data_IF_235422290111
#
_entry.id   IF_235422290111
#
_cell.length_a   1.000
_cell.length_b   1.000
_cell.length_c   1.000
_cell.angle_alpha   90.00
_cell.angle_beta   90.00
_cell.angle_gamma   90.00
#
_symmetry.space_group_name_H-M   'P 1'
#
loop_
_entity.id
_entity.type
_entity.pdbx_description
1 polymer ?
#
# COMPACT_ATOMS: atom_id res chain seq x y z
N UNK A 1 18.42 -22.21 -57.49
CA UNK A 1 17.56 -21.24 -57.89
C UNK A 1 16.09 -22.32 -56.61
N UNK A 2 15.77 -21.73 -55.76
CA UNK A 2 14.18 -21.75 -55.12
C UNK A 2 14.07 -20.50 -54.18
N UNK A 3 14.12 -19.56 -54.06
CA UNK A 3 13.77 -18.69 -53.45
C UNK A 3 12.19 -18.77 -52.84
N UNK A 4 12.25 -19.27 -51.63
CA UNK A 4 11.08 -19.15 -51.15
C UNK A 4 10.59 -17.83 -50.32
N UNK A 5 9.91 -16.92 -50.90
CA UNK A 5 9.44 -15.81 -50.16
C UNK A 5 8.17 -16.26 -49.30
N UNK A 6 8.18 -16.13 -47.93
CA UNK A 6 7.22 -16.44 -47.32
C UNK A 6 6.56 -14.89 -46.61
N UNK A 7 5.28 -14.47 -46.91
CA UNK A 7 4.55 -13.53 -46.84
C UNK A 7 4.54 -12.52 -45.47
N UNK A 8 4.32 -11.12 -44.89
CA UNK A 8 4.48 -10.82 -43.69
C UNK A 8 2.88 -10.86 -43.33
N UNK A 9 2.35 -11.08 -42.17
CA UNK A 9 1.13 -11.15 -41.86
C UNK A 9 0.14 -9.31 -41.41
N UNK A 10 -0.57 -9.71 -41.44
CA UNK A 10 -1.83 -8.72 -41.60
C UNK A 10 -1.81 -7.98 -40.24
N UNK A 11 -1.80 -6.86 -40.16
CA UNK A 11 -1.82 -6.68 -39.28
C UNK A 11 -3.54 -6.46 -39.34
N UNK A 12 -4.05 -5.50 -38.20
CA UNK A 12 -4.97 -5.25 -37.73
C UNK A 12 -5.90 -6.93 -37.15
N UNK A 13 -6.53 -6.60 -35.67
CA UNK A 13 -6.97 -6.37 -34.47
C UNK A 13 -8.22 -6.23 -34.00
N UNK A 14 -8.08 -7.59 -33.07
CA UNK A 14 -8.83 -7.80 -31.98
C UNK A 14 -8.13 -8.32 -31.16
N UNK A 15 -8.14 -8.16 -29.91
CA UNK A 15 -7.52 -8.80 -28.86
C UNK A 15 -8.29 -9.74 -27.65
N UNK A 16 -8.15 -10.83 -28.60
CA UNK A 16 -8.08 -11.99 -28.40
C UNK A 16 -7.50 -13.34 -27.56
N UNK A 17 -5.89 -13.00 -26.99
CA UNK A 17 -4.59 -13.51 -26.90
C UNK A 17 -5.25 -14.98 -25.92
N UNK A 18 -4.98 -15.93 -26.89
CA UNK A 18 -5.55 -17.38 -25.99
C UNK A 18 -5.25 -17.54 -24.82
N UNK A 19 -5.96 -17.29 -23.78
CA UNK A 19 -5.02 -17.61 -22.37
C UNK A 19 -5.13 -19.07 -22.18
N UNK A 20 -3.90 -19.41 -21.63
CA UNK A 20 -3.73 -20.74 -21.05
C UNK A 20 -4.28 -20.65 -19.68
N UNK A 21 -4.82 -21.78 -19.06
CA UNK A 21 -5.42 -21.85 -17.92
C UNK A 21 -4.62 -23.33 -17.49
N UNK A 22 -4.01 -23.61 -16.44
CA UNK A 22 -3.10 -24.77 -15.43
C UNK A 22 -3.99 -25.24 -14.52
N UNK A 23 -4.84 -26.06 -14.60
CA UNK A 23 -5.84 -26.71 -13.81
C UNK A 23 -5.65 -27.14 -12.48
N UNK A 24 -4.39 -27.16 -12.43
CA UNK A 24 -3.49 -28.23 -11.35
C UNK A 24 -3.25 -26.52 -10.09
N UNK A 25 -2.37 -25.27 -11.02
CA UNK A 25 -1.92 -24.30 -10.35
C UNK A 25 -3.05 -22.97 -10.17
N UNK A 26 -4.23 -23.50 -11.10
CA UNK A 26 -5.23 -22.43 -11.14
C UNK A 26 -4.56 -21.11 -11.89
N UNK A 27 -3.79 -21.03 -12.44
CA UNK A 27 -2.56 -19.51 -12.76
C UNK A 27 -3.33 -19.76 -14.48
N UNK A 28 -3.16 -18.38 -14.95
CA UNK A 28 -3.97 -17.82 -16.08
C UNK A 28 -2.84 -17.49 -16.76
N UNK A 29 -2.32 -17.46 -17.89
CA UNK A 29 -1.18 -16.98 -18.81
C UNK A 29 -1.67 -16.57 -20.05
N UNK A 30 -0.99 -15.50 -20.81
CA UNK A 30 -0.98 -15.53 -22.35
C UNK A 30 -0.51 -15.89 -23.04
N UNK A 31 -0.80 -17.40 -23.90
CA UNK A 31 -0.42 -17.95 -24.69
C UNK A 31 0.04 -17.87 -26.17
N UNK A 32 1.48 -17.42 -26.63
CA UNK A 32 1.82 -16.89 -27.84
C UNK A 32 1.44 -17.72 -28.97
N UNK A 33 1.14 -19.28 -28.59
CA UNK A 33 0.53 -20.60 -29.52
C UNK A 33 0.35 -21.45 -28.77
N UNK A 34 -1.27 -22.02 -29.24
CA UNK A 34 -2.43 -22.54 -28.69
C UNK A 34 -1.85 -24.09 -27.83
N UNK A 35 -0.49 -24.58 -27.83
CA UNK A 35 -0.50 -26.30 -26.79
C UNK A 35 1.07 -25.05 -26.04
N UNK A 36 0.78 -24.86 -24.77
CA UNK A 36 2.17 -24.34 -23.74
C UNK A 36 2.14 -25.79 -22.67
N UNK A 37 3.41 -25.83 -22.43
CA UNK A 37 3.79 -26.73 -21.11
C UNK A 37 3.99 -25.21 -20.03
N UNK A 38 2.90 -25.48 -19.07
CA UNK A 38 3.10 -24.50 -18.21
C UNK A 38 4.38 -24.11 -17.52
N UNK A 39 4.87 -22.87 -17.43
CA UNK A 39 6.44 -22.69 -16.72
C UNK A 39 6.56 -22.69 -15.52
N UNK A 40 5.52 -23.12 -14.93
CA UNK A 40 5.44 -22.88 -13.62
C UNK A 40 5.70 -24.84 -12.80
N UNK A 41 5.29 -25.44 -13.42
CA UNK A 41 5.09 -26.72 -13.24
C UNK A 41 6.11 -28.23 -14.26
N UNK A 42 5.84 -27.39 -15.11
CA UNK A 42 6.85 -28.31 -16.32
C UNK A 42 5.60 -29.42 -17.76
N UNK A 43 4.29 -29.51 -17.06
CA UNK A 43 3.69 -30.36 -17.81
C UNK A 43 2.71 -29.25 -19.10
N UNK A 44 2.51 -30.48 -20.15
CA UNK A 44 1.25 -30.00 -20.91
C UNK A 44 0.29 -29.47 -20.54
N UNK A 45 -0.15 -28.41 -21.26
CA UNK A 45 -1.78 -27.64 -20.31
C UNK A 45 -2.58 -27.83 -21.68
N UNK A 46 -3.54 -28.49 -21.92
CA UNK A 46 -4.88 -28.49 -22.90
C UNK A 46 -5.50 -26.76 -22.83
N UNK A 47 -5.82 -26.85 -23.83
CA UNK A 47 -6.94 -25.40 -23.96
C UNK A 47 -7.66 -25.81 -24.13
N UNK A 48 -8.93 -25.74 -23.01
CA UNK A 48 -10.14 -25.47 -23.34
C UNK A 48 -10.47 -24.10 -23.60
N UNK A 49 -10.88 -24.61 -24.97
CA UNK A 49 -11.57 -22.90 -25.58
C UNK A 49 -13.56 -23.52 -24.99
N UNK A 50 -13.48 -22.93 -23.76
CA UNK A 50 -15.29 -22.88 -23.45
C UNK A 50 -15.51 -21.49 -24.28
N UNK A 51 -16.11 -21.46 -25.34
CA UNK A 51 -17.03 -20.69 -25.56
C UNK A 51 -18.41 -20.54 -25.09
N UNK A 52 -18.36 -20.31 -23.64
CA UNK A 52 -19.26 -20.42 -22.92
C UNK A 52 -18.97 -18.84 -22.02
N UNK A 53 -19.60 -17.65 -22.47
CA UNK A 53 -19.59 -16.39 -21.72
C UNK A 53 -19.26 -17.27 -20.32
N UNK A 54 -18.35 -16.31 -19.03
CA UNK A 54 -18.67 -16.62 -17.76
C UNK A 54 -20.11 -15.83 -17.43
N UNK A 55 -21.53 -16.77 -16.55
CA UNK A 55 -22.64 -16.22 -16.52
C UNK A 55 -22.33 -15.18 -15.85
N UNK A 56 -22.57 -13.79 -15.90
CA UNK A 56 -22.72 -12.34 -15.28
C UNK A 56 -23.31 -13.29 -14.15
N UNK A 57 -22.99 -13.14 -12.82
CA UNK A 57 -23.35 -13.24 -11.65
C UNK A 57 -24.07 -11.83 -11.06
N UNK A 58 -25.29 -12.26 -11.05
CA UNK A 58 -26.30 -11.06 -10.63
C UNK A 58 -25.81 -10.81 -9.58
N UNK A 59 -25.47 -9.66 -9.07
CA UNK A 59 -25.08 -9.26 -7.90
C UNK A 59 -26.68 -9.04 -7.81
N UNK A 60 -26.81 -9.73 -6.35
CA UNK A 60 -28.23 -9.54 -5.54
C UNK A 60 -28.59 -8.68 -5.12
N UNK A 61 -29.33 -7.21 -5.73
CA UNK A 61 -29.47 -6.23 -5.06
C UNK A 61 -29.92 -6.08 -3.32
N UNK A 62 -29.11 -7.36 -2.59
CA UNK A 62 -30.04 -7.20 -1.28
C UNK A 62 -28.83 -6.29 -0.62
N UNK A 63 -29.66 -4.81 -0.44
CA UNK A 63 -28.93 -3.76 -0.23
C UNK A 63 -27.75 -3.82 1.05
N UNK A 64 -26.94 -3.93 0.60
CA UNK A 64 -26.19 -3.56 1.38
C UNK A 64 -26.69 -2.15 2.78
N UNK A 65 -26.89 -2.33 4.06
CA UNK A 65 -27.42 -0.81 4.85
C UNK A 65 -25.85 -0.05 4.27
N UNK A 66 -26.31 1.38 3.87
CA UNK A 66 -25.10 2.61 3.84
C UNK A 66 -24.78 2.41 4.82
N UNK A 67 -23.10 2.37 4.78
CA UNK A 67 -23.10 3.08 6.26
C UNK A 67 -23.27 4.24 6.34
N UNK A 68 -23.33 4.50 7.29
CA UNK A 68 -23.70 6.12 7.71
C UNK A 68 -22.94 7.03 7.52
N UNK A 69 -23.01 8.05 6.87
CA UNK A 69 -22.14 9.00 6.83
C UNK A 69 -21.74 9.60 7.83
N UNK A 70 -20.33 8.84 8.39
CA UNK A 70 -19.87 8.98 9.85
C UNK A 70 -19.09 10.55 9.30
N UNK A 71 -20.05 12.04 9.75
CA UNK A 71 -19.45 12.87 9.63
C UNK A 71 -18.93 12.73 11.07
N UNK A 72 -17.22 13.04 11.17
CA UNK A 72 -16.56 13.83 11.82
C UNK A 72 -15.91 13.16 13.14
N UNK A 73 -16.65 12.20 13.57
CA UNK A 73 -15.89 11.47 15.06
C UNK A 73 -14.79 10.57 15.02
N UNK A 74 -13.63 11.37 15.23
CA UNK A 74 -12.23 10.95 15.03
C UNK A 74 -12.01 9.91 15.72
N UNK A 75 -11.34 8.88 15.80
CA UNK A 75 -10.64 7.65 16.65
C UNK A 75 -10.39 8.48 18.32
N UNK A 76 -10.43 9.30 18.26
CA UNK A 76 -10.67 9.90 19.62
C UNK A 76 -11.91 9.69 20.39
N UNK A 77 -12.74 9.38 20.01
CA UNK A 77 -13.83 9.33 20.88
C UNK A 77 -14.76 7.61 21.26
N UNK A 78 -13.53 6.58 20.99
CA UNK A 78 -13.41 5.14 21.01
C UNK A 78 -13.78 4.95 22.24
N UNK A 79 -14.41 3.92 22.60
CA UNK A 79 -14.80 3.59 23.65
C UNK A 79 -13.95 2.88 24.26
N UNK A 80 -13.10 2.44 26.02
CA UNK A 80 -12.36 1.32 25.86
C UNK A 80 -12.67 0.16 25.44
N UNK A 81 -11.83 -1.03 25.27
CA UNK A 81 -10.46 -0.89 25.17
C UNK A 81 -10.20 -0.12 23.93
N UNK A 82 -10.79 0.05 23.02
CA UNK A 82 -10.40 0.44 21.48
C UNK A 82 -9.58 1.63 21.29
N UNK A 83 -9.83 2.91 22.00
CA UNK A 83 -9.34 4.14 22.18
C UNK A 83 -7.59 3.73 22.72
N UNK A 84 -7.48 3.03 23.85
CA UNK A 84 -5.86 2.29 23.90
C UNK A 84 -5.33 1.39 22.53
N UNK A 85 -6.25 1.22 22.05
CA UNK A 85 -5.88 -0.04 21.10
C UNK A 85 -5.07 1.16 20.05
N UNK A 86 -5.90 2.26 19.24
CA UNK A 86 -5.99 3.12 18.62
C UNK A 86 -4.46 3.78 18.79
N UNK A 87 -4.27 4.14 20.03
CA UNK A 87 -3.11 4.89 20.49
C UNK A 87 -1.95 4.27 19.81
N UNK A 88 -2.07 2.56 20.60
CA UNK A 88 -0.91 1.94 20.60
C UNK A 88 -0.82 1.02 18.53
N UNK A 89 -1.67 1.53 18.16
CA UNK A 89 -1.63 1.03 16.35
C UNK A 89 -1.33 2.17 15.67
N UNK A 90 -1.80 3.57 15.72
CA UNK A 90 -1.48 4.46 14.94
C UNK A 90 0.21 5.44 15.30
N UNK A 91 1.28 4.81 15.91
CA UNK A 91 2.46 5.33 15.18
C UNK A 91 3.03 4.67 14.29
N UNK A 92 2.34 3.07 14.25
CA UNK A 92 2.43 2.25 13.22
C UNK A 92 2.04 2.40 12.08
N UNK A 93 1.06 2.20 12.26
CA UNK A 93 0.16 2.91 10.94
C UNK A 93 0.79 3.69 9.97
N UNK A 94 1.40 4.93 11.03
CA UNK A 94 2.25 6.23 9.81
C UNK A 94 3.38 5.73 9.52
N UNK A 95 4.08 4.60 9.70
CA UNK A 95 5.32 4.39 9.21
C UNK A 95 4.99 3.17 7.94
N UNK A 96 4.05 3.69 7.48
CA UNK A 96 3.67 2.74 6.45
C UNK A 96 2.35 3.52 5.46
N UNK A 97 3.10 3.05 4.04
CA UNK A 97 1.93 4.06 2.81
C UNK A 97 0.21 3.13 3.16
N UNK A 98 -0.14 1.68 2.97
CA UNK A 98 -1.25 1.24 3.60
C UNK A 98 -1.40 1.79 4.70
N UNK A 99 -1.52 2.62 5.50
CA UNK A 99 -2.06 3.13 6.59
C UNK A 99 -2.88 2.62 7.74
N UNK A 100 -4.22 2.63 6.93
CA UNK A 100 -5.65 3.00 7.29
C UNK A 100 -6.16 1.12 7.57
N UNK A 101 -5.32 0.50 6.38
CA UNK A 101 -5.63 -1.57 6.11
C UNK A 101 -4.79 -2.05 7.70
N UNK A 102 -3.43 -1.22 7.80
CA UNK A 102 -2.64 -1.83 9.17
C UNK A 102 -3.10 -1.31 10.17
N UNK A 103 -3.91 0.08 10.55
CA UNK A 103 -3.92 0.18 11.32
C UNK A 103 -5.36 -0.44 12.11
N UNK A 104 -6.38 -0.95 10.89
CA UNK A 104 -7.71 -1.57 11.16
C UNK A 104 -6.85 -2.95 11.40
N UNK A 105 -5.56 -3.97 11.11
CA UNK A 105 -5.19 -5.20 11.03
C UNK A 105 -5.13 -4.98 12.59
N UNK A 106 -4.44 -4.21 13.68
CA UNK A 106 -3.67 -3.98 14.44
C UNK A 106 -4.65 -4.14 15.70
N UNK A 107 -5.72 -3.31 15.36
CA UNK A 107 -7.16 -2.95 16.46
C UNK A 107 -7.37 -4.49 15.87
N UNK A 108 -7.89 -5.24 14.80
CA UNK A 108 -8.58 -6.18 14.93
C UNK A 108 -7.59 -7.63 15.70
N UNK A 109 -6.20 -7.78 15.64
CA UNK A 109 -5.42 -8.27 16.69
C UNK A 109 -5.50 -8.15 17.64
N UNK A 110 -5.61 -6.95 18.73
CA UNK A 110 -5.40 -6.94 19.80
C UNK A 110 -6.91 -7.06 20.62
N UNK A 111 -8.20 -6.69 19.34
CA UNK A 111 -9.51 -7.45 19.72
C UNK A 111 -9.52 -8.51 20.36
N UNK A 112 -8.94 -9.48 19.52
CA UNK A 112 -9.10 -10.64 19.36
C UNK A 112 -7.67 -11.32 20.46
N UNK A 113 -7.17 -10.90 21.01
CA UNK A 113 -6.17 -10.92 22.14
C UNK A 113 -6.41 -10.60 23.44
N UNK A 114 -7.49 -9.79 23.09
CA UNK A 114 -8.45 -8.82 24.10
C UNK A 114 -9.45 -9.81 24.81
N UNK A 115 -10.51 -10.63 23.17
CA UNK A 115 -11.50 -11.96 24.14
C UNK A 115 -11.00 -13.41 24.27
N UNK A 116 -9.19 -13.19 24.01
CA UNK A 116 -8.75 -14.63 25.02
C UNK A 116 -8.61 -15.04 26.40
N UNK A 117 -9.21 -16.02 26.45
CA UNK A 117 -9.25 -16.49 28.06
C UNK A 117 -7.94 -16.39 28.88
N UNK A 118 -6.56 -16.22 28.49
CA UNK A 118 -5.76 -16.47 29.11
C UNK A 118 -4.20 -15.30 28.56
N UNK A 119 -4.15 -14.93 27.66
CA UNK A 119 -3.38 -13.44 27.15
C UNK A 119 -3.56 -12.94 26.55
N UNK A 120 -4.84 -11.89 27.62
CA UNK A 120 -4.84 -10.44 27.22
C UNK A 120 -3.92 -9.62 27.57
N UNK A 121 -4.03 -8.62 26.17
CA UNK A 121 -3.01 -7.75 26.60
C UNK A 121 -3.70 -6.69 27.47
N UNK A 122 -3.35 -6.81 28.62
CA UNK A 122 -3.15 -6.05 29.92
C UNK A 122 -2.41 -4.83 30.24
N UNK A 123 -0.73 -5.42 29.48
CA UNK A 123 0.01 -5.11 29.16
C UNK A 123 0.13 -3.46 28.48
N UNK A 124 0.70 -2.57 28.27
CA UNK A 124 1.15 -2.00 27.16
C UNK A 124 1.90 -2.25 26.09
N UNK A 125 3.43 -3.31 26.74
CA UNK A 125 4.32 -4.00 26.17
C UNK A 125 3.73 -4.76 25.03
N UNK A 126 3.08 -5.95 25.67
CA UNK A 126 2.48 -6.82 25.08
C UNK A 126 1.26 -5.85 23.90
N UNK A 127 0.38 -4.91 24.20
CA UNK A 127 0.07 -4.71 22.52
C UNK A 127 1.25 -4.05 21.68
N UNK A 128 2.07 -3.33 22.11
CA UNK A 128 3.25 -3.17 21.52
C UNK A 128 3.89 -3.95 20.70
N UNK A 129 3.95 -5.26 21.19
CA UNK A 129 4.59 -6.63 20.70
C UNK A 129 3.59 -6.79 19.36
N UNK A 130 2.50 -6.89 19.45
CA UNK A 130 1.46 -7.31 18.75
C UNK A 130 1.60 -6.45 17.68
N UNK A 131 1.49 -4.96 18.09
CA UNK A 131 1.69 -4.13 16.87
C UNK A 131 2.63 -4.31 15.99
N UNK A 132 4.10 -4.57 16.44
CA UNK A 132 5.02 -4.52 15.76
C UNK A 132 5.24 -5.71 14.80
N UNK A 133 5.26 -6.54 15.34
CA UNK A 133 4.74 -8.07 14.85
C UNK A 133 3.79 -8.20 13.63
N UNK A 134 2.41 -7.24 13.92
CA UNK A 134 1.79 -7.41 12.49
C UNK A 134 2.60 -6.47 11.72
N UNK A 135 3.12 -5.15 11.92
CA UNK A 135 4.01 -4.45 10.54
C UNK A 135 4.64 -5.31 10.07
N UNK A 136 5.62 -6.17 11.16
CA UNK A 136 6.12 -7.27 10.58
C UNK A 136 5.86 -8.14 9.23
N UNK A 137 4.63 -8.60 9.85
CA UNK A 137 3.58 -9.38 8.55
C UNK A 137 3.38 -8.37 7.44
N UNK A 138 3.03 -7.53 7.73
CA UNK A 138 2.25 -6.33 6.62
C UNK A 138 3.56 -6.09 5.48
N UNK A 139 5.05 -6.16 6.14
CA UNK A 139 6.35 -5.93 5.19
C UNK A 139 6.51 -7.33 4.50
N UNK A 140 6.39 -8.33 5.03
CA UNK A 140 6.34 -9.77 4.84
C UNK A 140 5.17 -9.95 3.40
N UNK A 141 3.86 -9.61 3.86
CA UNK A 141 3.23 -9.93 2.80
C UNK A 141 3.57 -8.87 1.54
N UNK A 142 3.55 -7.74 1.53
CA UNK A 142 4.39 -6.74 1.05
C UNK A 142 4.96 -7.21 -0.01
N UNK A 143 6.03 -7.49 0.30
CA UNK A 143 7.47 -8.59 -0.41
C UNK A 143 6.95 -9.47 -1.22
N UNK A 144 6.28 -10.31 -0.62
CA UNK A 144 5.72 -11.51 -0.94
C UNK A 144 4.99 -11.02 -2.28
N UNK A 145 4.00 -10.03 -2.28
CA UNK A 145 3.16 -9.53 -3.19
C UNK A 145 4.40 -8.84 -4.79
N UNK A 146 5.27 -8.36 -4.24
CA UNK A 146 6.01 -7.50 -5.64
C UNK A 146 7.14 -8.71 -5.73
N UNK A 147 8.00 -9.26 -5.17
CA UNK A 147 8.83 -10.30 -5.54
C UNK A 147 8.56 -12.07 -5.48
N UNK A 148 7.27 -12.12 -5.17
CA UNK A 148 6.73 -13.44 -5.30
C UNK A 148 7.16 -14.64 -4.33
N UNK A 149 8.54 -14.39 -3.33
CA UNK A 149 9.05 -15.05 -2.66
C UNK A 149 9.37 -14.81 -1.58
N UNK A 150 9.25 -15.58 -0.18
CA UNK A 150 9.25 -14.87 1.15
C UNK A 150 10.02 -16.54 1.56
N UNK A 151 11.06 -16.22 2.48
CA UNK A 151 11.55 -16.86 3.44
C UNK A 151 10.93 -18.03 4.42
N UNK A 152 9.60 -17.02 5.12
CA UNK A 152 8.79 -17.61 5.67
C UNK A 152 8.03 -18.74 5.03
N UNK A 153 7.89 -18.78 3.75
CA UNK A 153 7.39 -20.14 2.94
C UNK A 153 8.05 -21.23 2.86
N UNK A 154 9.85 -21.23 3.57
CA UNK A 154 10.50 -22.42 2.96
C UNK A 154 10.22 -23.09 4.81
N UNK A 155 10.72 -24.54 3.98
CA UNK A 155 10.46 -25.78 5.19
C UNK A 155 11.50 -25.49 6.03
N UNK A 156 10.88 -25.95 7.14
CA UNK A 156 12.23 -25.94 8.36
C UNK A 156 13.64 -26.91 8.27
N UNK A 157 13.78 -27.70 7.07
CA UNK A 157 14.59 -28.75 6.67
C UNK A 157 15.55 -27.49 5.74
N UNK A 158 14.95 -26.45 4.76
CA UNK A 158 15.79 -25.65 4.14
C UNK A 158 15.93 -24.85 5.09
N UNK A 159 15.58 -24.11 6.07
CA UNK A 159 16.06 -22.93 7.08
C UNK A 159 17.33 -24.03 8.03
N UNK A 160 17.15 -25.35 8.14
CA UNK A 160 18.27 -25.52 9.06
C UNK A 160 19.53 -25.34 7.95
N UNK A 161 19.28 -25.99 6.43
CA UNK A 161 20.44 -26.17 5.95
C UNK A 161 20.69 -24.84 5.45
N UNK A 162 20.35 -23.32 5.59
CA UNK A 162 20.48 -22.15 4.86
C UNK A 162 21.56 -21.96 6.14
N UNK A 163 21.37 -22.35 7.95
CA UNK A 163 22.08 -21.91 8.74
C UNK A 163 23.55 -22.61 8.72
N UNK A 164 23.30 -24.43 8.28
CA UNK A 164 24.25 -24.72 8.39
C UNK A 164 25.41 -24.41 7.67
N UNK A 165 25.10 -24.01 6.26
CA UNK A 165 25.63 -23.52 4.77
C UNK A 165 26.07 -22.07 4.99
N UNK A 166 25.35 -21.02 5.94
CA UNK A 166 25.78 -19.61 6.16
C UNK A 166 24.89 -19.06 4.40
N UNK A 167 23.95 -20.11 3.35
CA UNK A 167 23.36 -19.25 2.52
C UNK A 167 22.33 -18.25 2.62
N UNK A 168 22.14 -17.38 3.49
CA UNK A 168 21.64 -16.15 3.73
C UNK A 168 21.67 -15.19 2.65
N UNK A 169 23.05 -15.07 2.42
CA UNK A 169 23.55 -13.71 1.47
C UNK A 169 22.83 -14.52 -0.35
N UNK A 170 22.58 -15.51 -0.03
CA UNK A 170 22.31 -16.24 -2.03
C UNK A 170 21.17 -16.70 -2.33
N UNK A 171 20.87 -16.32 -0.46
CA UNK A 171 18.94 -16.82 -0.78
C UNK A 171 18.13 -15.69 -1.50
N UNK A 172 17.46 -16.36 -2.64
CA UNK A 172 16.40 -15.77 -3.53
C UNK A 172 15.26 -14.81 -2.83
N UNK A 173 15.36 -15.10 -1.91
CA UNK A 173 14.00 -15.33 -0.79
C UNK A 173 14.02 -14.42 0.21
N UNK A 174 15.35 -14.00 0.27
CA UNK A 174 15.43 -13.16 1.68
C UNK A 174 15.75 -11.63 0.75
N UNK A 175 14.71 -10.48 1.95
CA UNK A 175 14.83 -9.29 0.96
C UNK A 175 16.61 -8.81 1.59
N UNK A 176 16.86 -7.90 0.02
CA UNK A 176 17.87 -8.15 -0.21
C UNK A 176 18.16 -6.38 0.28
N UNK A 177 19.55 -5.94 1.25
CA UNK A 177 19.64 -4.92 1.23
C UNK A 177 20.49 -4.40 0.34
N UNK A 178 20.44 -3.05 -0.43
CA UNK A 178 21.13 -2.77 -1.49
C UNK A 178 22.04 -1.80 -0.96
N UNK A 179 23.06 -1.69 -1.34
CA UNK A 179 24.63 -0.46 -0.75
C UNK A 179 23.62 0.52 -1.42
N UNK A 180 23.74 1.94 -0.78
CA UNK A 180 22.93 3.10 -1.45
C UNK A 180 24.45 3.71 -2.33
N UNK A 181 25.38 3.51 -1.76
CA UNK A 181 26.67 3.71 -2.92
C UNK A 181 26.65 2.45 -4.29
N UNK A 182 25.79 2.38 -4.52
CA UNK A 182 25.71 1.38 -5.33
C UNK A 182 25.89 2.30 -6.84
N UNK A 183 26.45 2.20 -7.78
CA UNK A 183 26.11 2.98 -9.28
C UNK A 183 25.20 2.66 -10.05
N UNK A 184 24.61 3.25 -10.31
CA UNK A 184 23.18 2.91 -11.09
C UNK A 184 23.57 4.40 -12.39
N UNK A 185 22.54 3.59 -13.21
CA UNK A 185 22.31 4.52 -14.26
C UNK A 185 21.54 5.33 -14.19
N UNK A 186 21.15 6.95 -14.85
CA UNK A 186 20.06 7.39 -14.21
C UNK A 186 19.98 7.60 -15.46
N UNK A 187 18.62 8.51 -15.74
CA UNK A 187 17.72 9.03 -16.97
C UNK A 187 18.38 9.86 -17.96
N UNK A 188 19.33 9.95 -17.85
CA UNK A 188 20.70 10.77 -18.79
C UNK A 188 21.59 9.95 -19.03
N UNK A 189 21.62 8.63 -18.81
CA UNK A 189 22.92 7.41 -18.88
C UNK A 189 23.84 8.01 -17.87
N UNK A 190 24.25 8.86 -17.46
CA UNK A 190 25.11 8.97 -16.34
C UNK A 190 25.30 7.96 -15.12
N UNK A 191 26.22 7.72 -14.18
CA UNK A 191 26.72 7.10 -13.29
C UNK A 191 26.43 7.74 -12.15
N UNK A 192 25.23 7.33 -11.39
CA UNK A 192 25.53 8.16 -10.25
C UNK A 192 25.05 7.12 -8.89
N UNK A 193 24.90 7.48 -7.91
CA UNK A 193 24.77 6.68 -6.70
C UNK A 193 23.16 6.65 -6.47
N UNK A 194 22.95 5.07 -5.98
CA UNK A 194 21.43 4.67 -5.86
C UNK A 194 21.10 6.12 -4.58
N UNK A 195 21.62 6.10 -3.24
CA UNK A 195 21.50 6.99 -2.66
C UNK A 195 20.57 8.28 -3.17
N UNK A 196 21.67 9.19 -4.26
CA UNK A 196 20.89 10.34 -4.73
C UNK A 196 19.85 10.71 -5.47
N UNK A 197 19.49 9.29 -5.86
CA UNK A 197 17.90 9.03 -6.50
C UNK A 197 17.42 8.77 -5.56
N UNK A 198 16.90 8.39 -4.26
CA UNK A 198 15.84 8.54 -3.70
C UNK A 198 15.66 9.43 -2.91
N UNK A 199 14.35 10.15 -3.49
CA UNK A 199 13.95 11.43 -2.76
C UNK A 199 13.53 11.09 -1.14
N UNK A 200 13.55 12.12 -0.45
CA UNK A 200 13.23 12.28 0.77
C UNK A 200 11.95 12.86 0.42
N UNK A 201 11.14 11.85 1.31
CA UNK A 201 9.53 12.47 1.43
C UNK A 201 9.51 13.07 2.67
N UNK A 202 10.23 13.14 3.68
CA UNK A 202 10.73 14.42 4.19
C UNK A 202 11.03 15.54 4.29
N UNK A 203 11.62 15.70 3.08
CA UNK A 203 12.53 17.19 2.98
C UNK A 203 11.18 18.29 3.15
N UNK A 204 11.78 19.23 3.88
CA UNK A 204 10.94 20.64 3.78
C UNK A 204 10.65 21.19 2.82
N UNK A 205 9.69 20.98 1.77
CA UNK A 205 9.24 22.20 0.88
C UNK A 205 9.93 23.59 1.02
N UNK A 206 10.81 24.09 0.14
CA UNK A 206 11.65 25.33 0.88
C UNK A 206 10.57 26.35 0.36
N UNK A 207 9.73 26.20 -0.89
CA UNK A 207 8.79 26.81 -1.32
C UNK A 207 7.86 27.49 -1.02
N UNK A 208 6.94 26.24 -0.47
CA UNK A 208 5.88 26.28 0.60
C UNK A 208 6.32 26.93 2.21
N UNK A 209 7.47 26.64 2.25
CA UNK A 209 7.43 27.44 3.76
C UNK A 209 8.03 29.31 3.30
N UNK A 210 8.61 29.40 2.16
CA UNK A 210 8.77 31.05 2.06
C UNK A 210 7.22 31.24 1.94
N UNK A 211 6.47 30.93 0.79
CA UNK A 211 5.46 30.94 0.72
C UNK A 211 4.18 31.46 2.01
N UNK A 212 4.19 30.54 2.65
CA UNK A 212 3.58 30.38 3.87
C UNK A 212 4.26 31.69 4.98
N UNK A 213 5.83 32.12 4.95
CA UNK A 213 6.25 33.02 5.66
C UNK A 213 5.89 34.38 4.75
N UNK A 214 5.87 34.06 3.94
CA UNK A 214 5.28 35.36 3.56
C UNK A 214 3.79 36.12 3.48
N UNK A 215 2.56 35.40 3.58
CA UNK A 215 1.70 35.30 3.77
C UNK A 215 1.50 35.45 5.10
N UNK A 216 2.11 35.58 6.15
CA UNK A 216 2.28 35.71 7.87
C UNK A 216 2.43 36.94 7.95
N UNK A 217 3.30 37.66 6.82
CA UNK A 217 3.72 38.81 6.86
C UNK A 217 3.00 39.63 6.48
N UNK A 218 2.02 39.41 5.08
CA UNK A 218 1.06 39.98 4.64
C UNK A 218 -0.37 39.93 4.80
N UNK A 219 -0.46 38.91 6.09
CA UNK A 219 -1.54 38.83 6.90
C UNK A 219 -2.58 39.93 7.50
N UNK A 220 -3.81 40.32 7.82
CA UNK A 220 -4.33 41.00 8.50
C UNK A 220 -4.25 40.40 9.89
N UNK A 221 -3.80 41.52 10.75
CA UNK A 221 -3.69 41.04 12.43
C UNK A 221 -4.66 39.98 12.74
N UNK A 222 -6.04 40.87 12.45
CA UNK A 222 -7.55 39.89 12.73
C UNK A 222 -7.51 38.41 12.30
N UNK A 223 -6.80 38.17 11.38
CA UNK A 223 -6.48 36.77 10.60
C UNK A 223 -5.93 36.05 11.48
N UNK A 224 -4.43 36.54 11.56
CA UNK A 224 -3.49 35.86 12.68
C UNK A 224 -4.40 35.83 13.71
N UNK A 225 -4.91 36.50 14.43
CA UNK A 225 -5.34 36.09 15.98
C UNK A 225 -6.69 35.24 15.75
N UNK A 226 -7.23 35.11 14.95
CA UNK A 226 -8.20 33.93 14.73
C UNK A 226 -7.67 32.63 14.44
N UNK A 227 -5.97 32.61 13.31
CA UNK A 227 -5.42 31.72 13.50
C UNK A 227 -4.65 31.24 14.87
N UNK A 228 -4.27 31.44 15.61
CA UNK A 228 -3.59 31.74 16.95
C UNK A 228 -4.89 30.65 17.93
N UNK A 229 -6.01 31.26 17.70
CA UNK A 229 -6.81 30.54 18.36
C UNK A 229 -7.76 29.39 18.19
N UNK A 230 -7.39 29.32 16.88
CA UNK A 230 -7.84 27.66 16.26
C UNK A 230 -6.37 26.63 17.14
N UNK A 231 -5.07 27.17 16.93
CA UNK A 231 -4.28 26.21 17.23
C UNK A 231 -4.06 26.15 18.53
N UNK A 232 -4.55 26.91 19.31
CA UNK A 232 -4.73 26.99 20.56
C UNK A 232 -6.06 26.49 21.27
N UNK A 233 -7.34 26.00 20.29
CA UNK A 233 -8.27 25.07 20.56
C UNK A 233 -9.12 26.09 21.14
N UNK A 234 -9.30 27.27 21.00
CA UNK A 234 -10.43 27.79 21.76
C UNK A 234 -11.39 28.02 20.61
N UNK A 235 -12.89 28.37 21.48
CA UNK A 235 -14.22 28.60 20.79
C UNK A 235 -14.00 30.01 19.74
N UNK A 236 -14.21 30.38 18.32
CA UNK A 236 -14.60 31.04 17.40
C UNK A 236 -15.65 31.74 17.77
N UNK A 237 -15.59 33.55 17.85
CA UNK A 237 -16.85 33.67 17.95
C UNK A 237 -17.54 33.94 16.47
N UNK A 238 -19.24 34.41 16.86
CA UNK A 238 -19.65 34.11 15.45
C UNK A 238 -19.32 35.30 14.46
N UNK A 239 -18.54 36.41 14.91
CA UNK A 239 -18.04 37.43 14.16
C UNK A 239 -16.35 36.98 13.42
N UNK A 240 -15.63 36.51 14.17
CA UNK A 240 -14.66 35.84 13.79
C UNK A 240 -14.79 34.76 12.52
N UNK A 241 -15.47 33.66 12.83
CA UNK A 241 -16.06 32.27 11.91
C UNK A 241 -16.49 33.29 10.45
N UNK A 242 -17.33 34.01 10.94
CA UNK A 242 -17.26 34.98 9.34
C UNK A 242 -16.94 35.64 8.52
N UNK A 243 -15.69 36.28 9.34
CA UNK A 243 -14.40 36.79 8.97
C UNK A 243 -13.49 35.80 8.42
N UNK A 244 -13.24 34.65 8.74
CA UNK A 244 -12.66 33.77 7.86
C UNK A 244 -13.15 32.67 6.85
N UNK A 245 -14.64 32.91 6.98
CA UNK A 245 -15.08 32.19 6.37
C UNK A 245 -15.20 33.10 4.89
N UNK A 246 -15.55 34.23 4.82
CA UNK A 246 -15.33 35.28 4.06
C UNK A 246 -13.93 34.75 3.44
N UNK A 247 -12.80 35.36 3.74
CA UNK A 247 -11.23 34.75 3.55
C UNK A 247 -11.17 33.24 3.00
N UNK A 248 -11.90 32.61 3.27
CA UNK A 248 -11.38 30.91 2.93
C UNK A 248 -12.20 30.79 1.13
N UNK A 249 -13.06 32.12 1.20
CA UNK A 249 -13.89 31.61 0.05
C UNK A 249 -13.06 32.58 -1.30
N UNK A 250 -12.28 33.49 -0.68
CA UNK A 250 -11.37 34.18 -1.69
C UNK A 250 -10.40 33.25 -2.27
N UNK A 251 -10.01 32.70 -1.16
CA UNK A 251 -8.67 31.95 -1.63
C UNK A 251 -9.06 30.05 -2.27
N UNK A 252 -10.27 29.98 -2.23
CA UNK A 252 -11.06 28.69 -2.99
C UNK A 252 -10.30 29.21 -4.65
N UNK A 253 -9.32 28.83 -5.14
CA UNK A 253 -9.31 28.47 -6.52
C UNK A 253 -10.74 27.85 -7.41
N UNK A 254 -11.34 28.43 -8.09
CA UNK A 254 -12.23 27.94 -8.95
C UNK A 254 -11.87 26.82 -9.55
N UNK A 255 -12.62 25.46 -9.53
CA UNK A 255 -12.42 24.77 -10.14
C UNK A 255 -12.58 25.12 -11.67
N UNK A 256 -11.87 25.09 -12.97
CA UNK A 256 -11.68 25.41 -14.15
C UNK A 256 -11.74 23.83 -14.64
#
# INVERSE_FOLDING_TARGET
>A
MVTMITAPAPQNGDNSNAQGHCSRCGKIWTLMQRQGVCRWCGKLSHCQTSTTKPRHVKSSSRRKPKQADSNGNGYHELPEPYLTFYNVALPFANSVPDREDLLHTIIANLADANRSNGHKPDNLSWMYRIASFTKAQYWREHYKRTNGLTCGNCSKAQRRKCKEDWLYGDCPKLVKVESLHKPIIDSQGNLTELGELIADDKALDIDAWLDARTFLLGAPERLLSIGEKLQDGEALTHGERTYLWKWRKQEQKNLV
#
